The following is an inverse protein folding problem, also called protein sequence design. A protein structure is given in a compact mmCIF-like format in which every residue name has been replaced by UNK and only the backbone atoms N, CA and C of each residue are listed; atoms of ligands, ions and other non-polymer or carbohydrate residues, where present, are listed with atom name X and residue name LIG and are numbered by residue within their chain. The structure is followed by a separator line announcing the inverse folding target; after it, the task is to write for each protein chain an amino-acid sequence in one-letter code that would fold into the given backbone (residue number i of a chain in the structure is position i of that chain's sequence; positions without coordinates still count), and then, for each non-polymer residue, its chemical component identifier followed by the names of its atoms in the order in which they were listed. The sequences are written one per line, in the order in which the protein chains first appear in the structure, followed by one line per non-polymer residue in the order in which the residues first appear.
data_IF_710860368418
#
_entry.id   IF_710860368418
#
_cell.length_a   1.000
_cell.length_b   1.000
_cell.length_c   1.000
_cell.angle_alpha   90.00
_cell.angle_beta   90.00
_cell.angle_gamma   90.00
#
_symmetry.space_group_name_H-M   'P 1'
#
loop_
_entity.id
_entity.type
_entity.pdbx_description
1 polymer ?
#
# COMPACT_ATOMS: atom_id res chain seq x y z
N UNK A 1 9.57 -25.05 7.32
CA UNK A 1 9.70 -23.87 7.49
C UNK A 1 9.04 -22.84 5.93
N UNK A 2 9.16 -24.22 4.73
CA UNK A 2 8.59 -23.62 3.33
C UNK A 2 6.96 -24.00 3.39
N UNK A 3 6.81 -24.67 4.31
CA UNK A 3 4.82 -24.84 3.88
C UNK A 3 4.06 -23.82 4.88
N UNK A 4 4.93 -23.08 5.83
CA UNK A 4 4.56 -21.74 5.89
C UNK A 4 4.01 -20.67 5.23
N UNK A 5 5.71 -20.03 4.02
CA UNK A 5 5.44 -19.15 3.00
C UNK A 5 4.61 -19.70 2.49
N UNK A 6 4.04 -20.84 1.51
CA UNK A 6 3.01 -20.75 1.16
C UNK A 6 1.65 -20.85 1.44
N UNK A 7 1.51 -20.92 2.96
CA UNK A 7 0.15 -20.54 3.25
C UNK A 7 0.23 -19.05 3.90
N UNK A 8 0.61 -18.41 3.83
CA UNK A 8 1.06 -16.70 4.12
C UNK A 8 0.11 -15.98 3.33
N UNK A 9 -0.01 -16.24 1.59
CA UNK A 9 -1.03 -15.27 1.15
C UNK A 9 -2.21 -15.83 1.67
N UNK A 10 -3.26 -16.48 2.02
CA UNK A 10 -4.54 -16.98 2.49
C UNK A 10 -4.66 -16.22 3.87
N UNK A 11 -3.57 -16.37 4.65
CA UNK A 11 -3.90 -15.78 5.70
C UNK A 11 -3.95 -14.35 5.77
N UNK A 12 -3.22 -13.61 4.72
CA UNK A 12 -3.30 -12.45 4.56
C UNK A 12 -4.23 -11.62 4.17
N UNK A 13 -5.09 -12.47 3.03
CA UNK A 13 -5.70 -12.39 2.60
C UNK A 13 -7.48 -11.62 3.91
N UNK A 14 -7.32 -12.35 5.13
CA UNK A 14 -8.40 -11.98 6.58
C UNK A 14 -7.88 -10.49 6.62
N UNK A 15 -6.78 -10.13 6.79
CA UNK A 15 -6.57 -8.36 6.73
C UNK A 15 -7.01 -7.36 6.20
N UNK A 16 -6.94 -8.23 4.83
CA UNK A 16 -7.84 -7.13 3.83
C UNK A 16 -9.58 -7.29 3.86
N UNK A 17 -9.83 -8.57 3.94
CA UNK A 17 -11.25 -8.17 4.80
C UNK A 17 -11.63 -7.85 5.94
N UNK A 18 -10.72 -7.69 6.67
CA UNK A 18 -11.08 -7.00 8.17
C UNK A 18 -11.16 -5.23 7.05
N UNK A 19 -10.28 -5.00 6.91
CA UNK A 19 -9.88 -2.93 6.24
C UNK A 19 -11.16 -2.81 5.59
N UNK A 20 -11.67 -3.91 4.56
CA UNK A 20 -13.03 -3.82 3.54
C UNK A 20 -14.15 -3.68 4.60
N UNK A 21 -14.58 -4.40 5.67
CA UNK A 21 -15.56 -4.87 6.60
C UNK A 21 -15.46 -3.28 7.44
N UNK A 22 -13.95 -3.10 7.88
CA UNK A 22 -13.97 -1.31 8.50
C UNK A 22 -14.40 -0.03 7.89
N UNK A 23 -14.01 -0.36 7.13
CA UNK A 23 -14.67 0.93 5.70
C UNK A 23 -16.18 0.79 5.05
N UNK A 24 -16.76 0.05 5.01
CA UNK A 24 -18.03 -0.15 5.12
C UNK A 24 -18.94 -0.18 6.40
N UNK A 25 -18.63 -0.30 7.01
CA UNK A 25 -19.02 0.02 8.10
C UNK A 25 -19.04 1.41 8.58
N UNK A 26 -17.82 2.08 8.77
CA UNK A 26 -17.74 3.72 8.75
C UNK A 26 -19.05 4.10 7.88
N UNK A 27 -18.78 4.07 6.79
CA UNK A 27 -19.42 3.91 5.83
C UNK A 27 -20.92 4.33 5.73
N UNK A 28 -21.64 2.76 5.98
CA UNK A 28 -23.09 2.53 6.07
C UNK A 28 -23.61 3.17 7.51
N UNK A 29 -22.84 3.17 8.76
CA UNK A 29 -23.41 3.99 9.80
C UNK A 29 -23.22 5.93 10.05
N UNK A 30 -22.84 6.01 8.51
CA UNK A 30 -22.63 7.76 8.53
C UNK A 30 -21.30 8.28 9.03
N UNK A 31 -20.22 7.18 9.86
CA UNK A 31 -19.49 8.13 10.78
C UNK A 31 -18.23 8.34 9.94
N UNK A 32 -18.51 8.53 8.66
CA UNK A 32 -17.13 8.17 7.74
C UNK A 32 -16.83 9.96 8.35
N UNK A 33 -16.98 10.85 8.91
CA UNK A 33 -16.42 12.15 8.69
C UNK A 33 -16.78 12.62 10.40
N UNK A 34 -17.12 11.80 11.18
CA UNK A 34 -17.48 11.69 12.24
C UNK A 34 -16.28 11.29 13.47
N UNK A 35 -16.18 12.13 14.78
CA UNK A 35 -15.05 11.79 15.52
C UNK A 35 -15.24 10.21 16.39
N UNK A 36 -16.42 9.88 15.83
CA UNK A 36 -17.06 8.05 16.16
C UNK A 36 -15.93 7.33 15.56
N UNK A 37 -15.15 7.18 14.15
CA UNK A 37 -14.61 6.74 13.65
C UNK A 37 -13.38 6.06 14.73
N UNK A 38 -12.92 7.31 15.64
CA UNK A 38 -11.34 6.83 16.58
C UNK A 38 -12.22 6.28 17.82
N UNK A 39 -13.03 6.68 18.11
CA UNK A 39 -13.66 5.34 18.97
C UNK A 39 -13.91 4.04 18.70
N UNK A 40 -14.57 3.50 17.42
CA UNK A 40 -14.28 2.51 16.83
C UNK A 40 -12.66 1.97 17.07
N UNK A 41 -11.78 2.68 16.21
CA UNK A 41 -10.67 2.25 16.06
C UNK A 41 -9.90 1.87 17.51
N UNK A 42 -10.06 3.02 18.24
CA UNK A 42 -9.29 2.59 19.32
C UNK A 42 -10.40 1.06 20.21
N UNK A 43 -11.52 1.44 20.21
CA UNK A 43 -12.35 -0.17 20.90
C UNK A 43 -11.61 -1.18 20.34
N UNK A 44 -11.51 -1.46 18.63
CA UNK A 44 -10.94 -2.52 18.22
C UNK A 44 -9.52 -2.59 18.74
N UNK A 45 -8.85 -1.72 18.64
CA UNK A 45 -7.47 -1.50 19.14
C UNK A 45 -7.20 -2.40 20.84
N UNK A 46 -8.12 -1.73 21.35
CA UNK A 46 -8.42 -2.38 23.19
C UNK A 46 -8.92 -4.47 22.76
N UNK A 47 -8.97 -4.67 21.88
CA UNK A 47 -9.56 -6.11 21.52
C UNK A 47 -8.43 -7.04 21.13
N UNK A 48 -7.93 -6.15 19.97
CA UNK A 48 -6.39 -6.81 19.49
C UNK A 48 -5.44 -6.73 20.49
N UNK A 49 -5.29 -5.54 21.73
CA UNK A 49 -4.10 -5.82 22.80
C UNK A 49 -4.56 -6.79 23.34
N UNK A 50 -6.02 -7.34 23.88
CA UNK A 50 -6.12 -8.33 24.90
C UNK A 50 -5.83 -9.56 24.05
N UNK A 51 -6.29 -9.63 23.28
CA UNK A 51 -6.12 -10.84 22.08
C UNK A 51 -4.30 -11.37 21.74
N UNK A 52 -3.84 -10.55 21.88
CA UNK A 52 -2.42 -9.78 21.36
C UNK A 52 -1.44 -11.19 22.94
N UNK A 53 -2.13 -11.01 23.56
CA UNK A 53 -1.82 -11.79 25.50
C UNK A 53 -1.62 -12.81 25.10
N UNK A 54 -2.91 -13.75 24.29
CA UNK A 54 -3.26 -14.89 23.96
C UNK A 54 -2.32 -15.60 22.99
N UNK A 55 -1.60 -15.08 22.61
CA UNK A 55 -0.49 -15.33 21.10
C UNK A 55 0.62 -16.37 21.67
N UNK A 56 1.18 -16.99 20.89
CA UNK A 56 2.01 -18.13 21.51
C UNK A 56 3.50 -17.33 21.73
N UNK A 57 4.31 -17.39 23.19
CA UNK A 57 5.85 -16.61 23.09
C UNK A 57 6.40 -17.56 21.63
N UNK A 58 7.19 -16.57 21.07
CA UNK A 58 8.15 -16.45 19.82
C UNK A 58 9.27 -15.61 20.18
N UNK A 59 10.14 -15.95 20.77
CA UNK A 59 11.54 -15.35 21.73
C UNK A 59 12.31 -15.29 20.47
N UNK A 60 13.00 -14.02 20.17
CA UNK A 60 13.90 -13.57 19.16
C UNK A 60 15.06 -14.25 19.31
N UNK A 61 15.36 -14.84 18.23
CA UNK A 61 16.61 -15.19 17.48
C UNK A 61 17.68 -14.55 18.04
N UNK A 62 18.26 -14.59 19.19
CA UNK A 62 19.54 -14.25 19.67
C UNK A 62 20.97 -14.81 19.01
N UNK A 63 21.33 -14.17 17.67
CA UNK A 63 22.67 -14.49 17.57
C UNK A 63 23.01 -14.27 18.70
N UNK A 64 23.91 -15.45 19.37
CA UNK A 64 24.92 -15.15 20.10
C UNK A 64 26.42 -14.78 19.40
N UNK A 65 26.98 -13.60 19.71
CA UNK A 65 28.29 -13.58 19.77
C UNK A 65 28.89 -12.12 18.83
N UNK A 66 28.41 -11.34 18.30
CA UNK A 66 29.23 -10.08 17.63
C UNK A 66 27.78 -8.87 18.61
N UNK A 67 28.98 -7.95 18.74
CA UNK A 67 28.91 -6.81 19.40
C UNK A 67 28.51 -5.89 18.06
N UNK A 68 27.03 -6.02 17.25
CA UNK A 68 26.83 -5.16 16.21
C UNK A 68 27.20 -3.54 16.04
N UNK A 69 28.21 -2.84 15.18
CA UNK A 69 28.19 -1.46 15.70
C UNK A 69 26.64 -0.81 15.79
N UNK A 70 26.83 0.14 16.38
CA UNK A 70 25.43 1.20 16.27
C UNK A 70 24.73 1.29 14.86
N UNK A 71 25.61 1.42 13.87
CA UNK A 71 25.22 1.39 12.38
C UNK A 71 25.06 -0.14 11.88
N UNK A 72 25.46 -0.96 12.33
CA UNK A 72 24.91 -2.63 12.38
C UNK A 72 23.54 -2.73 12.34
N UNK A 73 23.69 -1.88 13.84
CA UNK A 73 22.19 -2.56 15.14
C UNK A 73 21.04 -1.78 14.03
N UNK A 74 21.32 -0.47 13.94
CA UNK A 74 20.05 0.37 13.12
C UNK A 74 20.31 0.40 11.47
N UNK A 75 20.73 -0.99 11.15
CA UNK A 75 20.41 -1.05 9.40
C UNK A 75 20.99 0.09 8.40
N UNK A 76 21.80 0.90 8.97
CA UNK A 76 22.33 2.15 8.28
C UNK A 76 23.40 1.43 7.21
N UNK A 77 23.93 0.52 7.52
CA UNK A 77 24.62 -0.19 6.46
C UNK A 77 24.43 -0.25 5.28
N UNK A 78 22.66 -0.54 5.15
CA UNK A 78 22.04 -0.63 3.82
C UNK A 78 21.73 0.36 2.98
N UNK A 79 22.39 1.68 3.40
CA UNK A 79 22.50 2.93 2.74
C UNK A 79 23.89 2.83 1.37
N UNK A 80 24.63 2.15 1.54
CA UNK A 80 26.17 1.66 0.85
C UNK A 80 25.11 1.12 -0.01
N UNK A 81 24.11 0.23 -0.24
CA UNK A 81 23.17 -0.51 -1.26
C UNK A 81 23.04 0.77 -2.08
N UNK A 82 22.98 2.03 -2.25
CA UNK A 82 22.67 3.32 -3.17
C UNK A 82 24.01 3.72 -4.01
N UNK A 83 25.32 3.17 -3.62
CA UNK A 83 26.13 3.09 -4.26
C UNK A 83 26.43 2.05 -5.24
N UNK A 84 25.68 1.64 -5.73
CA UNK A 84 24.91 -0.20 -6.95
C UNK A 84 24.02 1.03 -7.52
N UNK A 85 24.75 1.35 -8.93
CA UNK A 85 23.56 2.06 -9.77
C UNK A 85 22.13 1.20 -9.59
N UNK A 86 22.17 -0.03 -10.17
CA UNK A 86 20.80 -0.97 -10.18
C UNK A 86 19.95 -0.78 -8.86
N UNK A 87 20.61 -0.93 -7.44
CA UNK A 87 20.24 -0.56 -6.91
C UNK A 87 19.65 0.81 -6.44
N UNK A 88 20.31 1.82 -6.46
CA UNK A 88 19.87 2.99 -7.19
C UNK A 88 18.63 3.40 -7.41
N UNK A 89 18.80 2.70 -8.40
CA UNK A 89 17.28 2.80 -9.42
C UNK A 89 16.08 2.21 -8.95
N UNK A 90 16.72 1.21 -8.29
CA UNK A 90 15.16 0.47 -7.39
C UNK A 90 14.77 1.30 -6.49
N UNK A 91 15.61 1.84 -5.53
CA UNK A 91 15.21 2.47 -4.46
C UNK A 91 14.42 3.97 -4.78
N UNK A 92 15.09 4.59 -6.08
CA UNK A 92 14.20 5.77 -6.51
C UNK A 92 13.06 5.49 -7.20
N UNK A 93 12.70 4.58 -7.47
CA UNK A 93 11.60 3.87 -8.27
C UNK A 93 10.86 3.87 -7.06
N UNK A 94 11.18 3.15 -5.88
CA UNK A 94 10.71 2.58 -4.62
C UNK A 94 9.61 4.17 -4.21
N UNK A 95 10.57 5.03 -3.98
CA UNK A 95 10.15 6.42 -3.73
C UNK A 95 9.28 7.06 -4.25
N UNK A 96 9.39 6.86 -5.43
CA UNK A 96 8.34 7.55 -6.57
C UNK A 96 6.96 6.73 -6.24
N UNK A 97 7.25 5.48 -5.77
CA UNK A 97 6.10 4.23 -5.88
C UNK A 97 5.07 5.02 -4.79
N UNK A 98 5.94 5.27 -3.77
CA UNK A 98 5.61 5.64 -2.66
C UNK A 98 4.98 6.68 -2.18
N UNK A 99 5.26 7.95 -3.22
CA UNK A 99 4.58 9.03 -3.23
C UNK A 99 3.14 9.10 -4.07
N UNK A 100 3.10 8.09 -4.81
CA UNK A 100 1.82 7.46 -5.32
C UNK A 100 0.94 7.26 -4.72
N UNK A 101 1.80 6.13 -3.65
CA UNK A 101 0.62 5.16 -3.28
C UNK A 101 0.29 5.87 -1.98
N UNK A 102 1.15 6.89 -1.37
CA UNK A 102 0.63 8.02 -0.31
C UNK A 102 -0.86 9.21 -1.30
N UNK A 103 -0.55 9.64 -2.16
CA UNK A 103 -1.44 10.48 -2.93
C UNK A 103 -2.61 9.34 -2.71
N UNK A 104 -2.60 8.43 -3.07
CA UNK A 104 -3.92 7.75 -2.98
C UNK A 104 -4.88 7.28 -1.73
N UNK A 105 -3.94 6.86 -0.42
CA UNK A 105 -4.58 7.02 0.42
C UNK A 105 -4.98 8.13 1.46
N UNK A 106 -4.40 9.45 1.07
CA UNK A 106 -5.03 10.46 1.50
C UNK A 106 -6.06 11.03 0.79
N UNK A 107 -5.72 11.04 -0.54
CA UNK A 107 -7.23 11.89 -1.47
C UNK A 107 -7.70 10.63 -2.41
N UNK A 108 -7.75 9.41 -2.20
CA UNK A 108 -8.73 8.39 -2.89
C UNK A 108 -9.67 8.86 -2.69
N UNK A 109 -10.51 8.45 -1.40
CA UNK A 109 -11.64 8.67 -1.21
C UNK A 109 -12.50 10.00 -0.95
N UNK A 110 -11.33 11.20 -0.45
CA UNK A 110 -11.96 12.37 -0.57
C UNK A 110 -12.12 12.85 -1.96
N UNK A 111 -11.50 12.28 -3.31
CA UNK A 111 -11.71 12.74 -4.39
C UNK A 111 -13.59 12.21 -5.20
N UNK A 112 -13.44 11.42 -4.57
CA UNK A 112 -14.99 10.92 -5.01
C UNK A 112 -15.69 12.10 -3.73
N UNK A 113 -15.80 11.96 -2.74
CA UNK A 113 -16.57 13.10 -1.30
C UNK A 113 -15.88 14.92 -2.43
N UNK A 114 -15.09 15.29 -3.23
CA UNK A 114 -15.11 16.47 -3.40
C UNK A 114 -16.36 17.02 -4.59
N UNK A 115 -16.40 15.36 -5.56
CA UNK A 115 -17.42 16.02 -6.40
C UNK A 115 -19.31 16.50 -5.66
N UNK A 116 -19.37 16.09 -4.12
CA UNK A 116 -20.43 16.61 -3.38
C UNK A 116 -21.09 18.59 -3.82
N UNK A 117 -19.72 18.80 -3.97
CA UNK A 117 -20.11 20.68 -3.79
C UNK A 117 -20.08 20.83 -5.44
N UNK A 118 -20.37 19.76 -6.03
CA UNK A 118 -21.20 20.01 -7.91
C UNK A 118 -22.51 19.68 -7.81
N UNK A 119 -23.86 20.51 -7.85
CA UNK A 119 -24.79 20.00 -7.95
C UNK A 119 -25.07 18.56 -8.76
N UNK A 120 -24.76 19.28 -10.20
CA UNK A 120 -24.51 18.15 -10.87
C UNK A 120 -24.66 16.57 -10.69
N UNK A 121 -23.74 16.53 -9.27
CA UNK A 121 -22.84 15.03 -9.40
C UNK A 121 -23.43 14.75 -7.40
N UNK A 122 -24.04 16.07 -6.76
CA UNK A 122 -24.22 15.92 -5.73
C UNK A 122 -25.24 14.58 -4.86
N UNK A 123 -26.24 14.17 -5.61
CA UNK A 123 -26.86 12.68 -5.84
C UNK A 123 -26.79 11.86 -6.24
N UNK A 124 -25.66 11.60 -6.43
CA UNK A 124 -25.01 10.45 -7.15
C UNK A 124 -24.74 9.00 -6.54
N UNK A 125 -25.13 8.15 -6.64
CA UNK A 125 -24.86 6.77 -5.99
C UNK A 125 -23.36 6.83 -5.43
N UNK A 126 -22.47 7.34 -6.66
CA UNK A 126 -21.13 7.23 -6.39
C UNK A 126 -20.01 8.15 -5.34
N UNK A 127 -21.03 9.18 -4.99
CA UNK A 127 -20.70 9.77 -4.63
C UNK A 127 -20.93 9.81 -2.81
N UNK A 128 -22.45 9.59 -2.76
CA UNK A 128 -22.97 9.08 -1.79
C UNK A 128 -22.41 7.74 -0.89
N UNK A 129 -22.08 7.23 -1.78
CA UNK A 129 -21.07 5.49 -1.43
C UNK A 129 -19.67 5.66 -1.56
N UNK A 130 -18.85 6.39 -1.73
CA UNK A 130 -17.46 6.55 -2.60
C UNK A 130 -16.51 5.80 -1.27
N UNK A 131 -16.88 5.21 0.00
CA UNK A 131 -15.98 4.84 0.52
C UNK A 131 -16.41 2.95 -0.07
N UNK A 132 -17.17 2.77 -0.39
CA UNK A 132 -17.54 1.26 -1.37
C UNK A 132 -17.10 1.48 -2.35
N UNK A 133 -17.42 2.08 -3.05
CA UNK A 133 -16.54 2.62 -4.86
C UNK A 133 -14.67 2.46 -4.75
N UNK A 134 -14.69 2.87 -2.92
CA UNK A 134 -12.95 2.87 -3.55
C UNK A 134 -12.20 1.59 -2.94
N UNK A 135 -13.48 0.44 -1.99
CA UNK A 135 -12.95 -0.44 -1.50
C UNK A 135 -12.97 -1.71 -2.30
N UNK A 136 -12.91 -1.20 -3.91
CA UNK A 136 -12.95 -2.09 -4.62
C UNK A 136 -11.99 -2.19 -5.21
N UNK A 137 -11.07 -1.26 -4.96
CA UNK A 137 -9.18 -1.46 -4.88
C UNK A 137 -8.24 -2.60 -3.80
N UNK A 138 -9.41 -2.40 -2.93
CA UNK A 138 -9.21 -3.62 -1.80
C UNK A 138 -9.56 -4.95 -2.23
N UNK A 139 -10.46 -5.05 -3.02
CA UNK A 139 -10.75 -6.96 -3.29
C UNK A 139 -10.00 -6.85 -4.83
N UNK A 140 -9.63 -5.98 -5.28
CA UNK A 140 -8.62 -6.10 -6.47
C UNK A 140 -7.13 -6.01 -5.62
N UNK A 141 -6.60 -5.42 -5.14
CA UNK A 141 -5.32 -6.30 -4.29
C UNK A 141 -5.53 -7.14 -3.87
N UNK A 142 -6.82 -7.64 -2.90
CA UNK A 142 -6.42 -9.31 -2.65
C UNK A 142 -6.43 -10.27 -3.94
N UNK A 143 -7.16 -10.00 -4.80
CA UNK A 143 -7.52 -10.89 -6.33
C UNK A 143 -5.77 -10.81 -7.16
N UNK A 144 -5.13 -9.85 -6.63
CA UNK A 144 -3.57 -9.69 -7.72
C UNK A 144 -3.09 -10.48 -6.55
N UNK A 145 -3.06 -10.29 -4.99
CA UNK A 145 -1.97 -10.40 -4.14
C UNK A 145 -1.89 -12.42 -4.70
N UNK A 146 -3.18 -12.86 -4.96
CA UNK A 146 -3.01 -14.44 -5.32
C UNK A 146 -2.98 -14.32 -6.60
N UNK A 147 -2.50 -13.55 -7.57
CA UNK A 147 -2.22 -14.15 -9.39
C UNK A 147 -0.87 -13.60 -9.17
N UNK A 148 -0.28 -13.53 -8.12
CA UNK A 148 1.32 -13.15 -8.47
C UNK A 148 2.12 -14.31 -8.50
N UNK A 149 2.05 -14.78 -7.58
CA UNK A 149 2.43 -16.34 -8.56
C UNK A 149 3.01 -16.53 -9.85
N UNK A 150 1.48 -16.60 -10.57
CA UNK A 150 1.44 -16.92 -11.94
C UNK A 150 1.82 -15.66 -12.94
N UNK A 151 2.05 -14.45 -12.40
CA UNK A 151 2.70 -13.40 -13.45
C UNK A 151 4.36 -13.58 -12.74
N UNK A 152 4.88 -13.54 -11.48
CA UNK A 152 6.34 -13.97 -11.14
C UNK A 152 6.70 -15.37 -12.29
N UNK A 153 6.24 -15.92 -12.40
CA UNK A 153 6.32 -17.41 -13.13
C UNK A 153 6.94 -17.26 -14.41
N UNK A 154 5.83 -16.48 -15.04
CA UNK A 154 5.58 -16.03 -16.76
C UNK A 154 6.13 -14.94 -17.32
N UNK A 155 6.62 -13.77 -16.25
CA UNK A 155 7.36 -12.58 -16.55
C UNK A 155 8.64 -12.48 -15.69
N UNK A 156 8.54 -12.69 -15.39
CA UNK A 156 9.76 -13.07 -14.01
C UNK A 156 9.97 -11.08 -13.45
N UNK A 157 10.57 -10.87 -11.97
CA UNK A 157 10.80 -10.11 -11.32
C UNK A 157 10.15 -8.61 -12.07
N UNK A 158 11.61 -8.42 -12.95
CA UNK A 158 11.88 -7.28 -13.73
C UNK A 158 10.73 -6.52 -14.30
N UNK A 159 9.61 -7.62 -15.15
CA UNK A 159 8.55 -7.16 -15.93
C UNK A 159 7.36 -7.29 -14.88
N UNK A 160 6.73 -7.69 -14.10
CA UNK A 160 6.44 -7.62 -12.99
C UNK A 160 6.28 -6.27 -12.55
N UNK A 161 7.13 -5.76 -12.14
CA UNK A 161 7.50 -4.83 -11.54
C UNK A 161 7.53 -3.25 -12.42
N UNK A 162 7.82 -3.45 -13.72
CA UNK A 162 7.66 -2.56 -14.83
C UNK A 162 5.74 -2.76 -15.15
N UNK A 163 5.32 -3.65 -15.36
CA UNK A 163 3.91 -3.87 -15.38
C UNK A 163 3.29 -2.33 -14.30
N UNK A 164 3.26 -2.92 -13.08
CA UNK A 164 3.19 -2.06 -11.54
C UNK A 164 3.10 -0.51 -11.98
N UNK A 165 4.86 0.02 -12.39
CA UNK A 165 4.50 1.08 -13.05
C UNK A 165 3.54 1.80 -14.16
N UNK A 166 3.30 0.84 -15.09
CA UNK A 166 2.61 1.43 -15.89
C UNK A 166 1.21 1.51 -15.45
N UNK A 167 1.13 0.22 -14.87
CA UNK A 167 -0.48 0.45 -13.66
C UNK A 167 -0.58 1.80 -13.01
N UNK A 168 0.52 2.16 -12.20
CA UNK A 168 0.35 3.59 -11.41
C UNK A 168 -0.26 4.54 -12.43
N UNK A 169 0.63 4.41 -14.01
CA UNK A 169 0.12 5.36 -14.45
C UNK A 169 -1.08 5.67 -14.89
N UNK A 170 -1.69 4.25 -15.32
CA UNK A 170 -3.35 3.84 -15.79
C UNK A 170 -4.30 4.67 -14.58
N UNK A 171 -3.97 3.87 -14.26
CA UNK A 171 -4.60 4.52 -12.74
C UNK A 171 -4.96 5.76 -12.26
N UNK A 172 -4.09 6.90 -12.00
CA UNK A 172 -4.12 8.31 -12.26
C UNK A 172 -4.89 9.12 -13.63
N UNK A 173 -4.29 8.34 -14.87
CA UNK A 173 -4.68 8.67 -16.12
C UNK A 173 -6.64 8.58 -16.07
N UNK A 174 -6.56 7.45 -15.57
CA UNK A 174 -8.06 6.97 -15.39
C UNK A 174 -8.80 8.00 -14.24
N UNK A 175 -8.18 8.24 -13.42
CA UNK A 175 -8.75 8.94 -12.50
C UNK A 175 -9.47 10.43 -12.82
N UNK A 176 -8.04 10.84 -13.39
CA UNK A 176 -8.29 12.32 -14.34
C UNK A 176 -8.98 12.70 -14.88
N UNK A 177 -9.69 11.51 -15.86
CA UNK A 177 -10.75 11.71 -16.83
C UNK A 177 -11.94 11.43 -16.36
N UNK A 178 -12.20 10.81 -15.06
CA UNK A 178 -13.37 10.09 -14.55
C UNK A 178 -14.03 10.77 -13.46
N UNK A 179 -15.45 10.88 -14.08
CA UNK A 179 -16.81 11.28 -12.81
C UNK A 179 -17.41 10.46 -12.29
N UNK A 180 -18.69 11.03 -11.43
CA UNK A 180 -19.04 10.07 -11.05
C UNK A 180 -20.50 9.87 -11.69
N UNK A 181 -20.63 9.99 -12.35
CA UNK A 181 -21.71 9.65 -13.43
C UNK A 181 -21.29 8.53 -14.67
N UNK A 182 -20.97 9.47 -15.83
CA UNK A 182 -21.00 9.03 -17.29
C UNK A 182 -19.01 8.41 -17.11
N UNK A 183 -18.25 8.87 -16.60
CA UNK A 183 -17.14 8.16 -16.20
C UNK A 183 -17.06 7.55 -15.05
N UNK A 184 -17.81 6.97 -14.78
CA UNK A 184 -17.49 6.33 -13.20
C UNK A 184 -17.26 4.71 -13.57
N UNK A 185 -17.06 3.79 -14.93
CA UNK A 185 -16.41 3.17 -14.82
C UNK A 185 -15.01 3.12 -15.09
N UNK A 186 -14.48 4.55 -15.57
CA UNK A 186 -13.08 4.54 -15.15
C UNK A 186 -12.25 5.04 -14.03
N UNK A 187 -13.22 5.37 -12.35
CA UNK A 187 -13.13 5.33 -11.64
C UNK A 187 -13.23 3.71 -11.05
N UNK A 188 -13.99 3.29 -11.54
CA UNK A 188 -14.04 1.48 -11.10
C UNK A 188 -12.89 0.96 -12.04
N UNK A 189 -12.58 0.63 -12.90
CA UNK A 189 -11.08 -0.30 -14.16
C UNK A 189 -9.71 0.53 -12.94
N UNK A 190 -10.22 2.26 -12.67
CA UNK A 190 -8.72 2.93 -12.09
C UNK A 190 -8.74 1.65 -10.33
N UNK A 191 -9.47 1.26 -9.83
CA UNK A 191 -9.73 0.36 -8.83
C UNK A 191 -9.28 -0.98 -8.71
N UNK A 192 -9.74 -1.21 -9.90
CA UNK A 192 -9.35 -2.61 -10.57
C UNK A 192 -7.65 -2.83 -10.52
N UNK A 193 -7.21 -1.36 -11.33
CA UNK A 193 -5.59 -1.88 -11.74
C UNK A 193 -5.18 -1.34 -10.52
N UNK A 194 -5.22 -0.37 -9.32
CA UNK A 194 -4.66 -0.83 -8.52
C UNK A 194 -3.95 -1.84 -7.59
N UNK A 195 -4.75 -3.01 -7.24
CA UNK A 195 -4.27 -4.27 -7.00
C UNK A 195 -3.00 -4.69 -8.06
N UNK A 196 -3.07 -4.61 -8.77
CA UNK A 196 -2.22 -4.85 -9.75
C UNK A 196 -0.74 -3.74 -9.55
N UNK A 197 -1.03 -2.74 -9.34
CA UNK A 197 -0.30 -1.12 -9.36
C UNK A 197 0.49 -1.45 -8.09
N UNK A 198 -0.29 -1.57 -6.75
CA UNK A 198 0.23 -1.78 -5.52
C UNK A 198 1.52 -3.52 -5.13
N UNK A 199 0.94 -4.43 -5.65
CA UNK A 199 1.15 -5.19 -4.58
C UNK A 199 2.35 -6.20 -6.05
N UNK A 200 2.05 -5.79 -7.29
CA UNK A 200 3.21 -5.99 -8.15
C UNK A 200 4.10 -5.74 -8.11
N UNK A 201 4.54 -4.23 -7.65
CA UNK A 201 5.90 -3.66 -6.60
C UNK A 201 6.31 -4.10 -5.59
N UNK A 202 5.24 -4.29 -4.81
CA UNK A 202 5.71 -4.28 -3.35
C UNK A 202 6.30 -5.50 -3.36
N UNK A 203 5.81 -6.56 -4.00
CA UNK A 203 6.02 -8.20 -3.97
C UNK A 203 7.53 -8.52 -4.40
N UNK A 204 7.45 -7.91 -5.81
CA UNK A 204 8.29 -7.63 -6.61
C UNK A 204 9.27 -7.61 -6.24
N UNK A 205 9.30 -6.12 -5.75
CA UNK A 205 10.57 -5.42 -5.13
C UNK A 205 11.27 -5.79 -3.90
N UNK A 206 10.32 -6.26 -3.32
CA UNK A 206 10.69 -7.23 -1.85
C UNK A 206 11.67 -8.69 -2.49
N UNK A 207 11.07 -9.60 -3.70
CA UNK A 207 12.33 -10.22 -4.25
C UNK A 207 13.30 -9.92 -4.83
N UNK A 208 13.02 -8.98 -5.51
CA UNK A 208 14.72 -8.49 -6.14
C UNK A 208 15.82 -8.02 -4.63
N UNK A 209 15.30 -7.09 -3.59
CA UNK A 209 16.30 -6.94 -2.60
C UNK A 209 16.51 -8.65 -2.12
N UNK A 210 15.59 -9.26 -1.90
CA UNK A 210 16.28 -10.94 -1.77
C UNK A 210 17.39 -11.86 -2.21
N UNK A 211 17.29 -11.17 -3.69
CA UNK A 211 17.75 -11.78 -4.92
C UNK A 211 19.06 -10.75 -5.31
N UNK A 212 18.91 -9.86 -4.81
CA UNK A 212 20.60 -9.38 -5.18
C UNK A 212 21.28 -8.67 -4.03
N UNK A 213 21.07 -8.89 -2.25
CA UNK A 213 21.82 -8.85 -1.39
C UNK A 213 21.81 -9.67 -0.71
N UNK A 214 23.02 -9.59 -0.34
CA UNK A 214 23.77 -11.17 0.64
C UNK A 214 22.84 -11.27 1.91
N UNK A 215 22.58 -12.81 2.09
CA UNK A 215 21.96 -13.00 3.19
C UNK A 215 22.11 -11.81 4.49
N UNK A 216 22.97 -11.57 5.15
CA UNK A 216 23.37 -11.26 5.98
C UNK A 216 22.64 -9.47 6.08
N UNK A 217 22.89 -9.23 4.90
CA UNK A 217 22.30 -8.01 4.91
C UNK A 217 20.76 -7.04 4.23
N UNK A 218 19.88 -8.36 3.71
CA UNK A 218 18.48 -8.55 3.16
C UNK A 218 17.69 -8.15 4.32
N UNK A 219 17.63 -8.52 5.61
CA UNK A 219 16.86 -7.50 6.72
C UNK A 219 16.89 -5.56 6.61
N UNK A 220 17.74 -5.74 6.57
CA UNK A 220 18.49 -4.10 6.83
C UNK A 220 18.06 -3.80 5.19
N UNK A 221 18.24 -4.20 4.40
CA UNK A 221 17.66 -3.47 2.75
C UNK A 221 16.10 -3.47 2.75
N UNK A 222 15.42 -4.70 2.98
CA UNK A 222 14.32 -4.66 3.44
C UNK A 222 13.73 -3.28 4.31
N UNK A 223 14.10 -3.23 5.03
CA UNK A 223 13.80 -2.18 5.89
C UNK A 223 14.03 -0.37 5.04
N UNK A 224 15.22 -0.80 4.30
CA UNK A 224 15.35 0.45 3.50
C UNK A 224 14.43 0.45 2.15
N UNK A 225 14.31 -0.32 1.87
CA UNK A 225 12.82 -0.04 0.89
C UNK A 225 11.65 0.12 1.48
N UNK A 226 10.97 -0.59 2.50
CA UNK A 226 9.99 0.35 2.75
C UNK A 226 10.33 1.02 4.15
N UNK A 227 10.99 2.05 4.17
CA UNK A 227 11.62 2.99 4.07
C UNK A 227 11.53 4.08 2.72
N UNK A 228 12.26 3.33 2.36
CA UNK A 228 11.75 4.17 0.41
C UNK A 228 10.56 4.42 0.25
N UNK A 229 9.63 3.30 0.39
CA UNK A 229 7.97 3.61 -0.21
C UNK A 229 7.23 4.30 1.04
N UNK A 230 6.97 3.95 2.13
CA UNK A 230 6.52 4.39 3.53
C UNK A 230 6.90 5.64 4.44
N UNK A 231 7.89 5.86 3.87
CA UNK A 231 8.36 6.74 5.16
C UNK A 231 8.73 8.24 3.78
N UNK A 232 9.91 7.83 3.16
CA UNK A 232 11.06 9.16 2.22
C UNK A 232 9.35 9.37 1.19
N UNK A 233 9.27 8.36 0.43
CA UNK A 233 7.78 8.60 -0.68
C UNK A 233 6.38 8.81 0.07
N UNK A 234 6.20 8.61 1.21
CA UNK A 234 5.08 9.22 1.78
C UNK A 234 5.29 10.59 2.01
N UNK A 235 6.56 11.06 2.85
CA UNK A 235 6.65 12.66 3.01
C UNK A 235 6.15 12.83 1.63
N UNK A 236 7.32 12.76 0.84
CA UNK A 236 7.56 13.17 -0.49
C UNK A 236 5.65 13.50 -1.63
N UNK A 237 5.38 12.61 -1.33
CA UNK A 237 3.61 11.94 -1.65
C UNK A 237 3.01 13.25 -1.26
N UNK A 238 3.03 13.31 0.37
CA UNK A 238 1.88 14.18 1.03
C UNK A 238 2.71 15.96 1.01
N UNK A 239 3.72 16.30 0.84
CA UNK A 239 4.10 17.70 0.83
C UNK A 239 3.75 17.95 -0.26
N UNK A 240 4.15 17.73 -1.77
CA UNK A 240 3.84 17.67 -3.21
C UNK A 240 2.29 17.84 -3.10
N UNK A 241 1.51 17.31 -2.77
CA UNK A 241 0.27 16.93 -3.23
C UNK A 241 -0.51 18.41 -2.18
N UNK A 242 -0.06 18.44 -0.49
CA UNK A 242 -0.64 19.78 -0.24
C UNK A 242 -0.34 21.05 -0.55
N UNK A 243 0.85 21.12 -1.29
CA UNK A 243 1.38 22.47 -1.94
C UNK A 243 0.70 22.45 -3.04
N UNK A 244 0.34 21.19 -4.17
CA UNK A 244 -0.64 21.66 -5.73
C UNK A 244 -1.91 21.93 -4.76
N UNK A 245 -2.80 21.31 -3.93
CA UNK A 245 -3.99 21.75 -3.59
C UNK A 245 -4.09 22.95 -3.14
N UNK A 246 -3.22 23.51 -2.23
CA UNK A 246 -3.54 24.48 -0.87
C UNK A 246 -3.55 25.68 -2.11
N UNK A 247 -2.46 25.44 -3.81
CA UNK A 247 -2.49 26.54 -4.86
C UNK A 247 -3.17 26.51 -5.52
N UNK A 248 -3.90 25.45 -6.09
CA UNK A 248 -4.57 25.51 -7.01
C UNK A 248 -6.26 25.19 -6.78
N UNK A 249 -6.44 24.71 -5.74
CA UNK A 249 -7.90 24.04 -5.12
C UNK A 249 -8.31 25.00 -3.81
#
# INVERSE_FOLDING_TARGET
NLNVVKSFPPIRVWGTIGFIAAMWFTNLTGNKASVNQFYFAGIASFILAGYALSLPKCPPSKQKGESKSIVQTFGLDAFKLLANYKMLLFFLSSLMLGAALQLTNMYGDTYLDFFKYFPKYADSFSVKYSTIIMSISQVSETLFILAIPFFLSKFGIKKVMLISMIAWVLRFGLLSFGNPTDGLWMIIVSCIVYGMAFDFFNISGSLFVNSNVPKENRASAQGLFMMMTNGFGAILGSSISGILIDKYF
#
